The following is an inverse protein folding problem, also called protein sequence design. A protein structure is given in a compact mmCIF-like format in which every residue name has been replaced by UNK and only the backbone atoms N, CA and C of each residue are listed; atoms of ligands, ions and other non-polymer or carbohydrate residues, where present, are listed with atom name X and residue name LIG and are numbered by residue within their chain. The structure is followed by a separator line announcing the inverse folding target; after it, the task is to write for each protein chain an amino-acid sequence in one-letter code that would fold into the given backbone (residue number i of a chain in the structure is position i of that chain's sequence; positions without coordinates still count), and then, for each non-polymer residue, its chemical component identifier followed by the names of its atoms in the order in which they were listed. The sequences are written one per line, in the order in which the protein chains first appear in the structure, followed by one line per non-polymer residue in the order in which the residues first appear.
data_IF_170687288490
#
_entry.id   IF_170687288490
#
_cell.length_a   1.000
_cell.length_b   1.000
_cell.length_c   1.000
_cell.angle_alpha   90.00
_cell.angle_beta   90.00
_cell.angle_gamma   90.00
#
_symmetry.space_group_name_H-M   'P 1'
#
loop_
_entity.id
_entity.type
_entity.pdbx_description
1 polymer ?
#
# COMPACT_ATOMS: atom_id res chain seq x y z
N UNK A 1 4.47 -10.84 5.45
CA UNK A 1 3.20 -11.96 6.20
C UNK A 1 3.75 -12.10 7.93
N UNK A 2 4.57 -11.79 8.48
CA UNK A 2 4.85 -11.98 9.78
C UNK A 2 3.82 -11.16 10.66
N UNK A 3 3.08 -9.84 10.09
CA UNK A 3 2.96 -9.07 10.88
C UNK A 3 1.27 -9.45 10.71
N UNK A 4 0.38 -10.45 9.66
CA UNK A 4 -0.38 -10.49 8.93
C UNK A 4 -1.02 -12.00 10.21
N UNK A 5 -0.13 -12.93 10.53
CA UNK A 5 0.11 -14.17 10.69
C UNK A 5 -0.02 -13.54 12.37
N UNK A 6 0.80 -12.61 12.95
CA UNK A 6 0.68 -12.36 14.72
C UNK A 6 -0.99 -11.69 14.80
N UNK A 7 -1.65 -11.05 14.13
CA UNK A 7 -2.89 -10.08 14.22
C UNK A 7 -3.47 -11.49 13.91
N UNK A 8 -3.74 -12.17 13.44
CA UNK A 8 -4.38 -13.40 12.62
C UNK A 8 -5.00 -14.47 13.50
N UNK A 9 -3.92 -14.81 14.78
CA UNK A 9 -3.93 -15.45 15.95
C UNK A 9 -4.32 -16.77 15.08
N UNK A 10 -3.35 -17.14 14.29
CA UNK A 10 -3.13 -18.68 12.92
C UNK A 10 -4.89 -18.74 12.69
N UNK A 11 -5.94 -17.58 12.42
CA UNK A 11 -7.02 -18.11 11.75
C UNK A 11 -7.15 -17.48 10.33
N UNK A 12 -7.38 -19.08 9.63
CA UNK A 12 -6.89 -18.65 8.20
C UNK A 12 -7.56 -17.64 7.28
N UNK A 13 -9.15 -18.01 7.81
CA UNK A 13 -10.55 -16.93 7.28
C UNK A 13 -10.07 -15.68 7.75
N UNK A 14 -9.11 -15.23 8.74
CA UNK A 14 -9.45 -13.67 8.86
C UNK A 14 -8.15 -13.02 8.13
N UNK A 15 -7.24 -14.34 7.80
CA UNK A 15 -6.12 -13.91 6.75
C UNK A 15 -6.40 -13.73 5.36
N UNK A 16 -7.39 -14.77 4.90
CA UNK A 16 -8.25 -14.78 3.48
C UNK A 16 -8.97 -13.25 3.48
N UNK A 17 -10.03 -12.90 4.26
CA UNK A 17 -10.34 -11.45 4.53
C UNK A 17 -9.88 -10.58 4.33
N UNK A 18 -8.79 -10.40 4.87
CA UNK A 18 -7.21 -9.37 5.09
C UNK A 18 -6.94 -9.20 3.38
N UNK A 19 -6.66 -10.38 3.03
CA UNK A 19 -6.02 -10.18 1.71
C UNK A 19 -6.97 -10.08 0.46
N UNK A 20 -8.00 -10.68 0.78
CA UNK A 20 -9.24 -9.99 -0.01
C UNK A 20 -9.69 -8.61 0.36
N UNK A 21 -9.70 -8.27 1.33
CA UNK A 21 -10.02 -6.50 1.59
C UNK A 21 -8.38 -5.85 0.68
N UNK A 22 -7.03 -6.04 1.10
CA UNK A 22 -6.26 -5.29 0.41
C UNK A 22 -6.15 -5.37 -1.07
N UNK A 23 -7.02 -6.78 -2.03
CA UNK A 23 -6.56 -6.75 -3.39
C UNK A 23 -7.93 -5.92 -3.73
N UNK A 24 -8.97 -5.72 -2.91
CA UNK A 24 -10.19 -5.32 -3.74
C UNK A 24 -10.24 -3.19 -3.26
N UNK A 25 -9.41 -2.93 -2.19
CA UNK A 25 -8.92 -0.99 -1.50
C UNK A 25 -7.65 -1.09 -2.16
N UNK A 26 -6.64 -1.80 -1.67
CA UNK A 26 -5.35 -1.04 -2.49
C UNK A 26 -5.01 -0.24 -4.25
N UNK A 27 -6.12 -1.01 -4.80
CA UNK A 27 -5.86 -0.52 -6.08
C UNK A 27 -6.56 0.81 -6.36
N UNK A 28 -7.96 0.89 -5.60
CA UNK A 28 -8.77 1.76 -5.93
C UNK A 28 -7.89 3.10 -5.01
N UNK A 29 -7.07 2.74 -3.59
CA UNK A 29 -6.81 4.30 -3.19
C UNK A 29 -5.67 4.54 -4.27
N UNK A 30 -4.59 3.41 -4.93
CA UNK A 30 -3.21 3.60 -5.52
C UNK A 30 -3.84 4.44 -7.00
N UNK A 31 -4.78 4.23 -7.35
CA UNK A 31 -5.88 5.14 -8.19
C UNK A 31 -6.18 6.91 -7.90
N UNK A 32 -6.46 6.69 -6.87
CA UNK A 32 -6.54 7.77 -6.10
C UNK A 32 -5.74 8.72 -5.88
N UNK A 33 -4.49 8.01 -5.56
CA UNK A 33 -2.97 8.81 -5.31
C UNK A 33 -2.96 9.50 -6.57
N UNK A 34 -3.02 8.35 -7.81
CA UNK A 34 -2.39 8.93 -8.81
C UNK A 34 -2.97 10.09 -9.30
N UNK A 35 -4.26 10.29 -9.25
CA UNK A 35 -5.16 11.48 -9.71
C UNK A 35 -4.96 12.34 -8.36
N UNK A 36 -4.25 12.15 -7.04
CA UNK A 36 -4.13 13.47 -6.74
C UNK A 36 -2.00 13.86 -6.82
N UNK A 37 -1.39 13.25 -6.86
CA UNK A 37 0.16 13.23 -7.71
C UNK A 37 -0.41 14.19 -8.87
N UNK A 38 -1.21 13.95 -9.71
CA UNK A 38 -1.33 15.04 -11.17
C UNK A 38 -1.83 16.42 -10.82
N UNK A 39 -3.00 16.60 -10.18
CA UNK A 39 -3.72 17.80 -9.52
C UNK A 39 -2.33 18.23 -8.75
N UNK A 40 -1.43 17.58 -8.36
CA UNK A 40 -0.65 18.74 -6.95
C UNK A 40 -1.01 19.01 -5.61
N UNK A 41 -1.92 17.63 -5.58
CA UNK A 41 -3.25 18.17 -4.37
C UNK A 41 -2.26 17.11 -3.20
N UNK A 42 -1.32 17.82 -2.39
CA UNK A 42 -0.22 16.87 -2.00
C UNK A 42 -0.56 16.76 -0.61
N UNK A 43 -1.70 17.28 0.03
CA UNK A 43 -2.84 17.05 1.14
C UNK A 43 -3.36 15.65 1.10
N UNK A 44 -3.84 15.32 -0.22
CA UNK A 44 -4.71 14.38 -0.46
C UNK A 44 -3.37 12.89 -0.43
N UNK A 45 -2.72 13.60 -1.43
CA UNK A 45 -1.34 12.84 -1.56
C UNK A 45 -1.05 11.95 -0.05
N UNK A 46 -0.67 13.01 0.78
CA UNK A 46 -0.06 12.34 1.81
C UNK A 46 -1.26 11.58 2.56
N UNK A 47 -2.51 11.85 2.27
CA UNK A 47 -3.58 11.06 2.99
C UNK A 47 -3.47 9.66 2.79
N UNK A 48 -3.23 9.68 1.38
CA UNK A 48 -4.05 8.59 0.93
C UNK A 48 -2.31 7.81 0.74
N UNK A 49 -0.86 8.32 0.77
CA UNK A 49 0.13 7.25 0.88
C UNK A 49 0.11 7.06 2.44
N UNK A 50 -0.38 8.23 3.66
CA UNK A 50 -0.78 7.30 4.72
C UNK A 50 -1.88 5.88 5.08
N UNK A 51 -2.63 5.93 3.90
CA UNK A 51 -4.09 4.64 3.99
C UNK A 51 -3.48 3.39 3.68
N UNK A 52 -2.90 3.71 2.14
CA UNK A 52 -1.71 2.47 2.03
C UNK A 52 -0.51 2.29 2.32
N UNK A 53 -0.12 3.15 3.51
CA UNK A 53 1.25 2.30 4.10
C UNK A 53 0.61 1.03 5.10
N UNK A 54 -0.62 1.97 5.82
CA UNK A 54 -1.39 1.05 7.09
C UNK A 54 -1.59 -0.48 6.00
N UNK A 55 -2.43 -0.10 5.02
CA UNK A 55 -2.42 -1.33 4.09
C UNK A 55 -1.21 -2.50 4.22
N UNK A 56 -0.16 -1.80 3.27
CA UNK A 56 0.84 -2.40 3.42
C UNK A 56 1.54 -2.73 4.62
N UNK A 57 1.60 -2.08 6.30
CA UNK A 57 1.34 -2.93 7.08
C UNK A 57 1.25 -3.88 7.48
N UNK A 58 -0.39 -4.16 7.27
CA UNK A 58 -1.23 -4.78 7.85
C UNK A 58 -0.99 -6.34 7.15
N UNK A 59 -0.30 -6.62 5.95
CA UNK A 59 -0.10 -7.49 5.20
C UNK A 59 0.89 -8.04 5.33
N UNK A 60 2.03 -7.15 5.86
CA UNK A 60 3.41 -6.84 5.98
C UNK A 60 4.26 -7.52 4.69
N UNK A 61 3.85 -5.95 4.29
CA UNK A 61 4.43 -5.47 2.82
C UNK A 61 5.71 -4.14 3.23
N UNK A 62 6.81 -4.79 3.92
CA UNK A 62 7.67 -3.60 4.28
C UNK A 62 8.08 -2.47 2.97
N UNK A 63 7.91 -3.21 1.51
CA UNK A 63 8.46 -2.05 0.38
C UNK A 63 7.61 -1.37 0.43
N UNK A 64 6.25 -1.43 0.41
CA UNK A 64 5.18 -0.68 0.19
C UNK A 64 5.23 0.12 1.49
N UNK A 65 4.85 -0.47 2.34
CA UNK A 65 5.46 0.28 3.87
C UNK A 65 6.00 1.80 3.37
N UNK A 66 7.44 1.19 2.83
CA UNK A 66 8.70 2.00 3.26
C UNK A 66 8.32 3.38 2.13
N UNK A 67 8.01 2.72 0.93
CA UNK A 67 7.61 3.93 -0.10
C UNK A 67 6.19 5.23 0.30
N UNK A 68 5.75 4.09 0.63
CA UNK A 68 4.28 5.49 1.48
C UNK A 68 4.73 6.71 2.54
N UNK A 69 5.77 5.99 3.08
CA UNK A 69 6.44 6.33 4.23
C UNK A 69 7.25 7.35 3.62
N UNK A 70 7.57 7.54 2.67
CA UNK A 70 8.99 8.72 1.95
C UNK A 70 8.18 9.50 1.43
N UNK A 71 7.11 8.84 0.44
CA UNK A 71 6.29 10.50 0.11
C UNK A 71 5.55 10.57 1.15
N UNK A 72 5.02 10.27 2.42
CA UNK A 72 4.48 11.09 3.53
C UNK A 72 5.27 12.13 4.03
N UNK A 73 6.60 11.64 4.35
CA UNK A 73 7.76 12.57 4.94
C UNK A 73 8.31 13.82 4.02
N UNK A 74 8.12 13.41 2.97
CA UNK A 74 8.54 14.08 1.81
C UNK A 74 7.46 15.53 2.40
N UNK A 75 6.35 15.06 1.47
CA UNK A 75 5.20 16.23 1.60
C UNK A 75 5.16 16.96 3.56
N UNK A 76 5.20 16.05 4.54
CA UNK A 76 5.26 16.53 5.63
C UNK A 76 6.23 17.80 6.25
N UNK A 77 7.62 17.45 6.18
CA UNK A 77 8.77 18.15 6.25
C UNK A 77 9.21 19.13 5.15
N UNK A 78 8.26 19.21 4.32
CA UNK A 78 8.33 20.46 2.99
C UNK A 78 9.64 20.19 2.05
N UNK A 79 9.70 18.76 1.75
CA UNK A 79 11.16 18.96 1.11
C UNK A 79 10.45 18.64 -0.38
N UNK A 80 11.62 18.28 -1.59
CA UNK A 80 11.28 18.58 -2.83
C UNK A 80 10.10 17.55 -3.26
N UNK A 81 8.58 18.23 -3.41
CA UNK A 81 7.73 17.42 -3.61
C UNK A 81 8.01 16.68 -5.39
N UNK A 82 8.95 17.21 -6.16
CA UNK A 82 9.42 17.03 -7.47
C UNK A 82 9.63 15.39 -7.69
N UNK A 83 10.10 15.44 -6.72
CA UNK A 83 10.25 13.77 -6.95
C UNK A 83 8.88 12.50 -6.21
N UNK A 84 8.01 12.96 -6.29
CA UNK A 84 6.94 12.43 -5.93
C UNK A 84 6.42 11.23 -7.14
N UNK A 85 6.18 11.91 -7.93
CA UNK A 85 6.34 10.96 -9.36
C UNK A 85 6.67 10.05 -9.51
N UNK A 86 8.40 10.09 -9.34
CA UNK A 86 9.23 8.83 -9.08
C UNK A 86 8.58 7.72 -7.98
N UNK A 87 8.45 8.10 -7.16
CA UNK A 87 7.71 7.10 -5.94
C UNK A 87 6.62 6.96 -6.23
N UNK A 88 5.80 7.52 -6.90
CA UNK A 88 4.64 6.95 -7.49
C UNK A 88 4.55 5.84 -8.37
N UNK A 89 5.43 5.95 -9.36
CA UNK A 89 5.94 5.11 -10.66
C UNK A 89 6.27 3.78 -9.49
N UNK A 90 7.26 3.63 -8.66
CA UNK A 90 7.59 2.69 -7.88
C UNK A 90 6.45 2.18 -6.85
N UNK A 91 6.22 2.67 -6.57
CA UNK A 91 4.96 2.12 -5.63
C UNK A 91 3.98 1.26 -6.21
N UNK A 92 3.62 1.59 -7.26
CA UNK A 92 2.50 1.54 -8.49
C UNK A 92 2.98 -0.48 -8.99
N UNK A 93 4.38 -0.35 -9.32
CA UNK A 93 5.53 -1.44 -9.77
C UNK A 93 5.41 -2.78 -8.48
N UNK A 94 5.58 -2.13 -7.35
CA UNK A 94 5.56 -2.41 -5.80
C UNK A 94 4.19 -3.34 -5.35
N UNK A 95 3.17 -2.44 -5.74
CA UNK A 95 1.97 -2.85 -5.15
C UNK A 95 1.38 -3.73 -6.33
N UNK A 96 1.90 -3.87 -7.46
CA UNK A 96 1.38 -4.27 -8.52
C UNK A 96 1.89 -6.32 -8.20
N UNK A 97 3.69 -6.08 -7.86
CA UNK A 97 4.23 -7.77 -7.04
C UNK A 97 3.40 -7.87 -6.13
N UNK A 98 2.68 -6.97 -5.08
CA UNK A 98 2.42 -7.24 -3.97
C UNK A 98 0.75 -7.99 -4.45
N UNK A 99 0.27 -7.26 -5.02
CA UNK A 99 -1.15 -8.13 -6.03
C UNK A 99 -0.77 -9.41 -6.36
N UNK A 100 -0.01 -9.73 -7.03
CA UNK A 100 0.61 -11.34 -7.97
C UNK A 100 0.80 -11.89 -6.55
N UNK A 101 1.42 -11.75 -5.18
CA UNK A 101 1.77 -12.64 -4.43
C UNK A 101 0.60 -12.59 -3.81
N UNK A 102 0.07 -12.02 -3.31
CA UNK A 102 -1.00 -12.07 -2.43
C UNK A 102 -2.06 -12.78 -3.25
N UNK A 103 -2.46 -12.57 -4.54
CA UNK A 103 -3.03 -14.01 -5.45
C UNK A 103 -2.85 -15.48 -5.36
N UNK A 104 -1.63 -15.53 -5.13
CA UNK A 104 -0.79 -16.88 -5.26
C UNK A 104 -0.95 -17.13 -3.76
N UNK A 105 -0.72 -16.78 -3.03
CA UNK A 105 -0.89 -16.94 -0.71
C UNK A 105 -2.43 -17.54 -0.92
N UNK A 106 -3.15 -16.60 -1.69
CA UNK A 106 -5.16 -16.16 -1.84
C UNK A 106 -4.87 -18.20 -2.21
N UNK A 107 -4.68 -18.56 -3.27
CA UNK A 107 -4.69 -19.95 -3.89
C UNK A 107 -4.44 -21.34 -2.86
N UNK A 108 -3.50 -21.32 -2.09
CA UNK A 108 -3.52 -22.20 -1.34
C UNK A 108 -4.06 -22.15 0.42
N UNK A 109 -5.30 -21.19 0.02
CA UNK A 109 -6.26 -21.38 0.87
C UNK A 109 -7.60 -22.41 0.16
N UNK A 110 -7.54 -22.82 -0.72
CA UNK A 110 -8.60 -23.62 -1.70
C UNK A 110 -8.38 -24.89 -1.29
#
# INVERSE_FOLDING_TARGET
MDNLMAISRQNHSFVREILEVYLTSTPKDLDKLEHHVHDKNWEMVRYFAHKLKSSSFTIGFDKGYRIFQTMEDIIKDQQDVSVIPEHLDQAQRLCHEAQVQVKIELSSYV
#
